data_IF_010415124187
#
_entry.id   IF_010415124187
#
_cell.length_a   1.000
_cell.length_b   1.000
_cell.length_c   1.000
_cell.angle_alpha   90.00
_cell.angle_beta   90.00
_cell.angle_gamma   90.00
#
_symmetry.space_group_name_H-M   'P 1'
#
loop_
_entity.id
_entity.type
_entity.pdbx_description
1 polymer ?
#
# COMPACT_ATOMS: atom_id res chain seq x y z
N UNK A 1 -15.91 12.04 0.68
CA UNK A 1 -16.14 10.35 2.35
C UNK A 1 -15.07 9.98 1.34
N UNK A 2 -14.00 9.41 2.43
CA UNK A 2 -12.30 8.26 2.06
C UNK A 2 -12.59 7.91 1.42
N UNK A 3 -13.78 7.23 1.57
CA UNK A 3 -14.10 5.29 0.96
C UNK A 3 -14.41 5.89 -0.31
N UNK A 4 -14.93 7.29 -0.70
CA UNK A 4 -15.90 7.32 -2.36
C UNK A 4 -14.52 6.64 -3.06
N UNK A 5 -15.60 6.08 -4.03
CA UNK A 5 -14.94 5.31 -5.44
C UNK A 5 -14.14 5.47 -6.16
N UNK A 6 -14.22 6.71 -6.37
CA UNK A 6 -12.82 7.76 -7.17
C UNK A 6 -11.78 7.71 -5.94
N UNK A 7 -11.32 8.02 -5.34
CA UNK A 7 -10.43 8.17 -3.57
C UNK A 7 -9.89 6.64 -4.15
N UNK A 8 -10.98 5.68 -3.55
CA UNK A 8 -10.50 4.16 -3.69
C UNK A 8 -9.82 4.09 -4.41
N UNK A 9 -10.04 3.93 -6.05
CA UNK A 9 -9.74 3.92 -7.03
C UNK A 9 -8.11 4.17 -7.19
N UNK A 10 -7.86 5.50 -6.83
CA UNK A 10 -6.57 6.15 -6.79
C UNK A 10 -5.85 5.36 -6.37
N UNK A 11 -6.09 4.81 -5.15
CA UNK A 11 -5.14 4.29 -4.20
C UNK A 11 -5.07 2.89 -4.81
N UNK A 12 -5.82 2.13 -5.16
CA UNK A 12 -5.94 1.04 -5.72
C UNK A 12 -4.56 0.84 -7.06
N UNK A 13 -5.09 2.27 -7.78
CA UNK A 13 -4.20 2.33 -8.85
C UNK A 13 -2.43 2.39 -8.52
N UNK A 14 -2.01 3.10 -7.54
CA UNK A 14 -0.71 3.53 -7.19
C UNK A 14 -0.13 2.35 -6.46
N UNK A 15 -1.44 1.55 -5.20
CA UNK A 15 -0.96 0.29 -4.79
C UNK A 15 -0.05 -1.32 -5.74
N UNK A 16 -1.18 -1.28 -6.40
CA UNK A 16 -1.51 -2.04 -7.49
C UNK A 16 0.31 -2.78 -8.33
N UNK A 17 1.23 -1.93 -8.44
CA UNK A 17 1.93 -2.24 -9.57
C UNK A 17 3.07 -3.16 -8.17
N UNK A 18 3.42 -2.47 -6.99
CA UNK A 18 3.88 -2.87 -5.86
C UNK A 18 3.49 -4.43 -5.36
N UNK A 19 2.01 -4.49 -5.19
CA UNK A 19 1.57 -5.89 -4.68
C UNK A 19 1.92 -7.13 -6.02
N UNK A 20 2.03 -6.24 -6.99
CA UNK A 20 2.10 -7.05 -8.05
C UNK A 20 3.66 -8.05 -8.22
N UNK A 21 4.53 -7.08 -8.11
CA UNK A 21 5.83 -7.10 -7.77
C UNK A 21 6.32 -7.91 -7.01
N UNK A 22 5.59 -7.71 -5.39
CA UNK A 22 6.14 -8.76 -4.22
C UNK A 22 5.17 -9.71 -4.84
N UNK A 23 4.44 -10.12 -5.31
CA UNK A 23 4.30 -11.39 -5.67
C UNK A 23 4.96 -12.35 -6.44
N UNK A 24 5.42 -11.19 -7.06
CA UNK A 24 6.95 -12.29 -7.94
C UNK A 24 7.73 -12.50 -7.19
N UNK A 25 8.29 -11.86 -5.98
CA UNK A 25 9.45 -11.73 -4.95
C UNK A 25 9.36 -13.34 -4.40
N UNK A 26 7.95 -13.89 -3.96
CA UNK A 26 7.62 -15.14 -4.02
C UNK A 26 7.76 -16.74 -4.68
N UNK A 27 8.10 -15.95 -6.25
CA UNK A 27 8.40 -17.20 -6.51
C UNK A 27 10.05 -17.23 -6.73
N UNK A 28 10.48 -16.57 -6.19
CA UNK A 28 12.29 -16.40 -6.13
C UNK A 28 12.84 -16.92 -5.56
N UNK A 29 13.58 -18.30 -5.62
CA UNK A 29 13.91 -19.19 -5.27
C UNK A 29 15.08 -19.43 -4.40
N UNK A 30 16.07 -18.24 -4.50
CA UNK A 30 17.58 -18.01 -4.48
C UNK A 30 17.52 -16.69 -3.22
N UNK A 31 18.41 -16.54 -2.14
CA UNK A 31 18.07 -15.52 -1.42
C UNK A 31 19.24 -14.90 -2.08
N UNK A 32 20.09 -14.42 -3.40
CA UNK A 32 20.42 -13.55 -3.96
C UNK A 32 20.17 -13.10 -5.04
N UNK A 33 19.01 -13.92 -5.82
CA UNK A 33 18.12 -13.38 -6.43
C UNK A 33 17.15 -12.64 -5.86
N UNK A 34 16.66 -12.99 -4.39
CA UNK A 34 15.75 -12.19 -3.85
C UNK A 34 16.68 -10.90 -3.26
N UNK A 35 17.44 -10.54 -3.19
CA UNK A 35 18.25 -9.57 -2.69
C UNK A 35 18.68 -8.38 -3.82
N UNK A 36 18.92 -8.68 -5.31
CA UNK A 36 18.88 -8.23 -5.96
C UNK A 36 17.44 -7.91 -6.82
N UNK A 37 16.94 -8.42 -6.63
CA UNK A 37 15.05 -8.38 -6.71
C UNK A 37 15.01 -6.78 -5.92
N UNK A 38 14.66 -7.28 -4.79
CA UNK A 38 14.33 -5.99 -3.48
C UNK A 38 15.54 -4.55 -4.10
N UNK A 39 16.63 -4.64 -4.65
CA UNK A 39 16.92 -3.55 -5.26
C UNK A 39 16.80 -2.86 -6.22
N UNK A 40 16.39 -3.93 -7.28
CA UNK A 40 15.87 -3.16 -8.64
C UNK A 40 14.55 -2.69 -8.41
N UNK A 41 13.52 -3.27 -7.01
CA UNK A 41 12.62 -2.85 -6.72
C UNK A 41 12.35 -1.59 -6.18
N UNK A 42 13.71 -1.04 -5.47
CA UNK A 42 13.82 -0.32 -4.53
C UNK A 42 12.80 1.36 -5.32
N UNK A 43 12.80 1.68 -6.24
CA UNK A 43 12.73 2.91 -6.69
C UNK A 43 11.15 2.77 -6.89
N UNK A 44 10.80 1.66 -6.86
CA UNK A 44 8.99 1.55 -7.24
C UNK A 44 8.83 1.37 -5.61
N UNK A 45 9.29 0.80 -4.56
CA UNK A 45 8.63 1.07 -3.30
C UNK A 45 8.77 2.27 -3.16
N UNK A 46 9.67 3.18 -3.08
CA UNK A 46 9.75 4.46 -2.74
C UNK A 46 8.95 5.07 -3.24
N UNK A 47 8.99 5.13 -4.70
CA UNK A 47 7.55 5.89 -5.35
C UNK A 47 6.25 5.66 -4.87
N UNK A 48 5.80 3.79 -4.45
CA UNK A 48 4.54 4.06 -4.13
C UNK A 48 4.37 4.89 -2.83
N UNK A 49 5.07 4.41 -1.59
CA UNK A 49 5.08 4.86 -0.35
C UNK A 49 4.88 6.56 -0.67
N UNK A 50 6.09 7.66 -1.25
CA UNK A 50 6.03 8.79 -1.20
C UNK A 50 4.91 8.94 -1.99
N UNK A 51 3.55 8.27 -3.24
CA UNK A 51 2.81 8.99 -3.82
C UNK A 51 1.52 8.55 -2.43
N UNK A 52 1.32 7.42 -1.47
CA UNK A 52 0.29 7.04 -0.84
C UNK A 52 0.21 8.15 0.13
N UNK A 53 1.47 8.44 0.83
CA UNK A 53 1.94 9.70 1.70
C UNK A 53 1.18 10.90 1.53
N UNK A 54 1.28 11.59 0.07
CA UNK A 54 1.24 12.74 -0.27
C UNK A 54 -0.41 12.63 -1.11
N UNK A 55 -0.95 11.36 -1.32
CA UNK A 55 -2.09 11.64 -1.44
C UNK A 55 -3.23 11.70 0.06
N UNK A 56 -2.64 10.64 1.28
CA UNK A 56 -3.17 10.57 2.44
C UNK A 56 -2.77 12.16 3.44
N UNK A 57 -1.93 13.09 2.77
CA UNK A 57 -1.53 14.05 3.26
C UNK A 57 -2.83 15.22 2.29
N UNK A 58 -2.92 15.17 1.29
CA UNK A 58 -4.14 15.75 0.18
C UNK A 58 -5.40 15.47 0.98
N UNK A 59 -5.55 14.88 1.97
CA UNK A 59 -7.46 14.74 1.99
C UNK A 59 -7.35 15.81 3.28
N UNK A 60 -8.29 17.08 3.09
CA UNK A 60 -8.60 17.76 4.24
C UNK A 60 -9.33 17.19 5.29
N UNK A 61 -8.80 17.45 6.71
CA UNK A 61 -9.57 17.18 8.03
C UNK A 61 -9.72 15.58 7.75
N UNK A 62 -9.15 14.70 7.76
CA UNK A 62 -8.46 12.98 7.43
C UNK A 62 -8.47 12.92 9.25
N UNK A 63 -9.79 12.30 9.75
CA UNK A 63 -9.41 11.46 11.14
C UNK A 63 -9.07 9.98 11.16
N UNK A 64 -8.82 9.58 12.05
CA UNK A 64 -7.93 7.92 12.47
C UNK A 64 -9.23 7.09 11.63
N UNK A 65 -10.63 7.45 12.25
CA UNK A 65 -11.26 6.44 12.10
C UNK A 65 -11.78 6.51 10.15
N UNK A 66 -11.47 7.59 9.29
CA UNK A 66 -11.50 7.30 7.85
C UNK A 66 -10.86 6.81 7.51
N UNK A 67 -8.96 7.11 8.13
CA UNK A 67 -7.78 6.36 7.35
C UNK A 67 -8.36 4.79 7.86
N UNK A 68 -9.00 4.28 9.47
CA UNK A 68 -9.00 2.93 9.22
C UNK A 68 -10.34 2.30 7.82
N UNK A 69 -11.34 3.16 8.29
CA UNK A 69 -12.50 2.72 6.90
C UNK A 69 -11.68 2.53 5.93
N UNK A 70 -10.64 3.23 5.00
CA UNK A 70 -9.92 3.47 3.87
C UNK A 70 -9.40 2.52 3.55
N UNK A 71 -8.50 1.94 5.07
CA UNK A 71 -7.41 0.87 5.29
C UNK A 71 -8.30 -0.47 4.72
N UNK A 72 -9.47 -1.00 5.67
CA UNK A 72 -10.60 -1.66 5.29
C UNK A 72 -10.74 -2.28 3.92
N UNK A 73 -11.72 -0.88 3.42
CA UNK A 73 -11.47 -0.92 2.05
C UNK A 73 -10.59 -1.20 1.23
N UNK A 74 -9.35 -1.07 1.20
CA UNK A 74 -8.17 -1.15 0.25
C UNK A 74 -7.88 -2.81 0.71
N UNK A 75 -8.05 -3.24 1.70
CA UNK A 75 -7.47 -4.84 2.09
C UNK A 75 -8.80 -5.98 1.77
N UNK A 76 -9.79 -5.32 1.45
CA UNK A 76 -10.88 -6.30 0.54
C UNK A 76 -10.75 -6.11 -0.88
N UNK A 77 -10.06 -5.45 -1.29
CA UNK A 77 -10.65 -4.63 -2.64
C UNK A 77 -10.09 -6.19 -3.67
N UNK A 78 -10.47 -6.59 -4.88
CA UNK A 78 -10.02 -7.58 -5.24
C UNK A 78 -9.00 -7.47 -6.03
N UNK A 79 -8.82 -5.86 -6.56
CA UNK A 79 -7.54 -5.75 -7.39
C UNK A 79 -6.39 -5.93 -6.64
N UNK A 80 -5.94 -5.66 -5.03
CA UNK A 80 -5.12 -5.61 -4.69
C UNK A 80 -4.82 -7.10 -3.65
N UNK A 81 -6.53 -7.75 -3.30
CA UNK A 81 -6.15 -9.04 -2.76
C UNK A 81 -6.33 -9.77 -3.24
N UNK A 82 -5.76 -10.87 -4.02
CA UNK A 82 -5.84 -11.93 -4.99
C UNK A 82 -5.07 -12.93 -3.61
N UNK A 83 -4.23 -13.00 -2.41
CA UNK A 83 -3.99 -13.83 -1.60
C UNK A 83 -3.36 -13.08 -0.07
N UNK A 84 -3.06 -13.88 0.70
CA UNK A 84 -3.01 -13.68 1.73
C UNK A 84 -1.82 -12.82 1.94
N UNK A 85 -1.11 -12.95 0.93
CA UNK A 85 0.56 -12.15 1.18
C UNK A 85 0.13 -10.83 0.95
N UNK A 86 -0.98 -10.51 -0.22
CA UNK A 86 -0.88 -9.67 -0.95
C UNK A 86 -1.30 -8.19 -0.23
N UNK A 87 -2.55 -9.06 0.70
CA UNK A 87 -3.13 -8.46 1.64
C UNK A 87 -2.18 -7.89 2.80
N UNK A 88 -1.12 -8.54 3.36
CA UNK A 88 -0.26 -8.62 4.06
C UNK A 88 1.07 -6.60 3.57
N UNK A 89 1.96 -6.97 2.28
CA UNK A 89 2.04 -6.19 1.63
C UNK A 89 1.02 -4.71 1.52
N UNK A 90 -0.18 -4.73 1.17
CA UNK A 90 -0.90 -3.70 1.17
C UNK A 90 -1.17 -2.78 2.49
N UNK A 91 -1.43 -3.61 3.72
CA UNK A 91 -1.73 -2.93 4.97
C UNK A 91 -0.25 -2.81 5.07
N UNK A 92 1.09 -3.20 4.96
CA UNK A 92 2.31 -3.18 5.51
C UNK A 92 2.59 -1.67 5.14
N UNK A 93 2.18 -1.52 3.23
CA UNK A 93 2.46 -0.11 2.53
C UNK A 93 1.57 1.59 3.31
N UNK A 94 0.03 0.73 3.74
CA UNK A 94 -0.73 1.49 4.31
C UNK A 94 -0.43 2.33 5.62
N UNK A 95 0.02 0.63 6.37
CA UNK A 95 0.80 1.52 7.62
C UNK A 95 1.82 2.06 8.20
N UNK A 96 3.25 2.00 7.03
CA UNK A 96 3.89 2.95 6.70
C UNK A 96 3.68 4.28 6.32
N UNK A 97 2.78 4.49 5.34
CA UNK A 97 1.83 5.36 5.08
C UNK A 97 1.58 6.38 5.78
N UNK A 98 0.63 5.79 6.81
CA UNK A 98 0.19 6.64 8.15
C UNK A 98 0.83 6.68 9.00
N UNK A 99 1.50 5.88 9.54
CA UNK A 99 2.75 6.00 10.80
C UNK A 99 3.76 6.84 10.83
N UNK A 100 3.93 7.24 9.17
CA UNK A 100 5.28 8.21 8.93
C UNK A 100 4.45 9.39 8.74
N UNK A 101 2.85 10.27 9.48
CA UNK A 101 2.44 11.39 8.98
C UNK A 101 1.64 11.71 10.40
N UNK A 102 0.53 10.53 10.87
CA UNK A 102 -0.14 10.84 11.68
C UNK A 102 0.31 9.21 12.88
N UNK A 103 0.35 8.23 13.13
CA UNK A 103 0.59 6.99 13.76
C UNK A 103 -1.16 6.79 13.95
N UNK A 104 -1.47 5.14 14.00
CA UNK A 104 -2.78 4.35 14.45
C UNK A 104 -2.93 4.44 15.96
N UNK A 105 -2.70 5.86 16.54
CA UNK A 105 -3.10 5.73 17.88
C UNK A 105 -3.66 7.06 18.36
N UNK A 106 -4.75 6.74 18.97
CA UNK A 106 -5.64 8.16 19.73
C UNK A 106 -5.32 8.64 20.63
#
# INVERSE_FOLDING_TARGET
>A
MISDPETVTAFVDVLKPLVRVERQAETIGTHDAYLRFREEQKPLNDRVLGTVRAMVVQIPDVVLDDMQELYAVLLDHPDLVATVSDRVVTGAILNEAWGGLHGWKK
#
